data_IF_929196028348
#
_entry.id   IF_929196028348
#
_cell.length_a   1.000
_cell.length_b   1.000
_cell.length_c   1.000
_cell.angle_alpha   90.00
_cell.angle_beta   90.00
_cell.angle_gamma   90.00
#
_symmetry.space_group_name_H-M   'P 1'
#
loop_
_entity.id
_entity.type
_entity.pdbx_description
1 polymer ?
#
# COMPACT_ATOMS: atom_id res chain seq x y z
N UNK A 1 -0.80 -6.54 -71.79
CA UNK A 1 -0.43 -5.71 -70.69
C UNK A 1 -0.62 -5.93 -69.77
N UNK A 2 1.02 -5.62 -68.99
CA UNK A 2 1.20 -5.88 -67.90
C UNK A 2 0.91 -4.74 -66.49
N UNK A 3 -0.07 -5.05 -65.91
CA UNK A 3 -0.36 -3.79 -64.96
C UNK A 3 0.76 -4.07 -63.65
N UNK A 4 1.88 -3.33 -63.61
CA UNK A 4 2.44 -3.72 -62.15
C UNK A 4 1.88 -2.63 -61.10
N UNK A 5 1.87 -3.43 -59.77
CA UNK A 5 1.15 -2.87 -58.31
C UNK A 5 2.48 -2.01 -57.96
N UNK A 6 2.12 -0.86 -57.91
CA UNK A 6 3.36 -0.46 -56.51
C UNK A 6 2.74 -0.37 -55.24
N UNK A 7 3.83 -1.05 -54.11
CA UNK A 7 3.11 -1.30 -53.13
C UNK A 7 4.21 -0.29 -52.19
N UNK A 8 3.38 0.83 -51.83
CA UNK A 8 4.01 2.26 -51.29
C UNK A 8 4.27 1.67 -49.65
N UNK A 9 5.59 1.02 -49.35
CA UNK A 9 5.57 0.80 -47.55
C UNK A 9 6.09 2.35 -46.84
N UNK A 10 4.62 2.68 -46.93
CA UNK A 10 4.97 3.44 -45.37
C UNK A 10 5.95 3.39 -44.24
N UNK A 11 7.37 3.73 -44.02
CA UNK A 11 8.20 3.95 -43.06
C UNK A 11 7.89 4.87 -42.08
N UNK A 12 7.38 4.34 -40.99
CA UNK A 12 6.86 5.23 -39.77
C UNK A 12 7.85 4.87 -39.28
N UNK A 13 8.89 6.75 -39.65
CA UNK A 13 10.36 7.02 -38.65
C UNK A 13 9.50 7.27 -37.33
N UNK A 14 9.42 6.18 -36.23
CA UNK A 14 9.47 6.67 -34.48
C UNK A 14 10.65 7.36 -33.94
N UNK A 15 10.39 8.73 -34.12
CA UNK A 15 11.79 9.60 -33.46
C UNK A 15 12.00 8.76 -31.77
N UNK A 16 12.82 8.28 -31.60
CA UNK A 16 13.24 7.85 -29.87
C UNK A 16 14.00 8.95 -29.64
N UNK A 17 13.53 9.85 -29.01
CA UNK A 17 14.44 10.88 -28.65
C UNK A 17 15.39 9.91 -27.12
N UNK A 18 16.71 9.61 -27.22
CA UNK A 18 17.22 8.98 -26.60
C UNK A 18 18.16 10.59 -26.13
N UNK A 19 17.65 10.52 -24.54
CA UNK A 19 18.05 11.87 -23.69
C UNK A 19 19.51 11.32 -23.10
N UNK A 20 20.55 11.05 -23.97
CA UNK A 20 21.35 11.28 -23.68
C UNK A 20 22.15 12.21 -22.03
N UNK A 21 22.04 11.07 -21.09
CA UNK A 21 21.62 11.83 -19.49
C UNK A 21 23.01 11.25 -18.97
N UNK A 22 24.38 12.22 -19.02
CA UNK A 22 25.76 11.31 -17.79
C UNK A 22 24.65 11.55 -16.83
N UNK A 23 24.94 9.63 -15.87
CA UNK A 23 24.79 9.59 -15.04
C UNK A 23 25.98 10.09 -14.03
N UNK A 24 25.44 10.96 -13.66
CA UNK A 24 26.41 11.15 -12.47
C UNK A 24 26.52 11.10 -11.14
N UNK A 25 27.49 10.87 -10.60
CA UNK A 25 26.98 10.02 -9.29
C UNK A 25 27.20 10.84 -8.32
N UNK A 26 25.99 11.27 -7.51
CA UNK A 26 25.55 12.37 -6.70
C UNK A 26 26.49 11.86 -4.98
N UNK A 27 27.28 10.77 -5.16
CA UNK A 27 27.68 10.69 -3.67
C UNK A 27 26.27 9.69 -3.26
N UNK A 28 26.75 9.27 -1.82
CA UNK A 28 26.23 8.43 -0.88
C UNK A 28 24.68 8.76 -0.92
N UNK A 29 23.50 8.34 -0.83
CA UNK A 29 22.06 8.34 -0.58
C UNK A 29 22.09 8.52 0.68
N UNK A 30 21.52 10.44 1.62
CA UNK A 30 21.32 10.57 2.58
C UNK A 30 20.96 9.54 3.62
N UNK A 31 21.36 9.09 4.54
CA UNK A 31 20.67 8.02 5.45
C UNK A 31 19.26 8.23 5.83
N UNK A 32 18.36 7.69 5.85
CA UNK A 32 16.97 7.92 5.80
C UNK A 32 17.38 7.27 7.60
N UNK A 33 16.61 8.46 8.68
CA UNK A 33 16.56 8.57 10.06
C UNK A 33 15.05 8.69 10.31
N UNK A 34 14.82 8.83 11.69
CA UNK A 34 13.20 9.08 12.21
C UNK A 34 13.03 10.48 11.83
N UNK A 35 13.57 11.17 11.71
CA UNK A 35 13.31 12.51 11.46
C UNK A 35 12.83 12.82 9.54
N UNK A 36 13.46 11.99 9.02
CA UNK A 36 13.18 11.99 7.56
C UNK A 36 11.77 11.54 7.23
N UNK A 37 11.74 10.58 7.77
CA UNK A 37 10.88 9.30 7.58
C UNK A 37 9.20 10.22 7.02
N UNK A 38 8.77 11.46 7.44
CA UNK A 38 7.68 11.75 7.12
C UNK A 38 7.79 12.66 6.03
N UNK A 39 8.82 12.82 4.98
CA UNK A 39 9.06 13.18 3.99
C UNK A 39 8.73 12.16 2.51
N UNK A 40 9.03 10.81 3.33
CA UNK A 40 8.72 9.52 2.39
C UNK A 40 7.11 9.34 2.45
N UNK A 41 6.34 9.81 3.03
CA UNK A 41 5.30 9.72 3.00
C UNK A 41 4.23 10.49 1.85
N UNK A 42 3.50 9.93 0.66
CA UNK A 42 2.82 10.64 -0.36
C UNK A 42 1.86 11.91 0.54
N UNK A 43 2.15 13.21 -0.10
CA UNK A 43 1.33 14.20 0.46
C UNK A 43 -0.44 13.40 0.28
N UNK A 44 -1.15 14.24 0.57
CA UNK A 44 -2.99 14.39 0.54
C UNK A 44 -3.08 13.97 -1.23
N UNK A 45 -3.16 15.10 -1.81
CA UNK A 45 -3.13 15.28 -2.89
C UNK A 45 -2.92 14.07 -4.06
N UNK A 46 -1.55 13.60 -4.03
CA UNK A 46 -1.22 12.55 -4.69
C UNK A 46 -2.07 11.18 -4.02
N UNK A 47 -2.58 10.78 -2.42
CA UNK A 47 -3.24 9.74 -1.96
C UNK A 47 -4.70 10.29 -2.98
N UNK A 48 -5.53 11.29 -2.89
CA UNK A 48 -6.78 11.36 -3.43
C UNK A 48 -6.58 11.21 -5.06
N UNK A 49 -5.34 11.32 -5.50
CA UNK A 49 -5.48 11.05 -7.01
C UNK A 49 -5.58 9.46 -7.28
N UNK A 50 -4.53 8.79 -6.64
CA UNK A 50 -4.94 7.32 -6.49
C UNK A 50 -6.32 6.64 -5.86
N UNK A 51 -7.51 7.23 -5.54
CA UNK A 51 -8.54 7.20 -4.99
C UNK A 51 -9.68 7.41 -6.20
N UNK A 52 -9.07 7.77 -6.98
CA UNK A 52 -10.13 8.30 -8.07
C UNK A 52 -10.79 9.56 -7.94
N UNK A 53 -10.59 10.56 -7.39
CA UNK A 53 -11.53 12.10 -6.89
C UNK A 53 -12.17 11.56 -5.79
N UNK A 54 -11.51 12.86 -5.16
CA UNK A 54 -12.32 13.49 -3.78
C UNK A 54 -11.04 13.58 -3.35
N UNK A 55 -11.05 15.08 -1.93
CA UNK A 55 -10.46 15.23 -1.82
C UNK A 55 -10.45 14.83 -0.44
N UNK A 56 -8.88 14.74 0.09
CA UNK A 56 -8.79 13.73 1.59
C UNK A 56 -7.77 14.29 2.47
N UNK A 57 -7.57 14.51 3.24
CA UNK A 57 -7.35 15.10 4.53
C UNK A 57 -6.94 14.38 5.35
N UNK A 58 -5.53 14.63 6.12
CA UNK A 58 -4.71 13.98 6.88
C UNK A 58 -5.40 13.96 8.33
N UNK A 59 -6.08 13.02 8.64
CA UNK A 59 -7.18 12.84 9.68
C UNK A 59 -6.46 12.45 11.16
N UNK A 60 -5.45 12.00 11.14
CA UNK A 60 -4.59 11.27 12.15
C UNK A 60 -3.41 10.93 11.88
N UNK A 61 -1.92 11.47 12.79
CA UNK A 61 -0.66 10.87 12.62
C UNK A 61 -0.34 9.60 13.61
N UNK A 62 0.52 9.14 13.18
CA UNK A 62 0.56 7.65 13.30
C UNK A 62 2.31 7.52 13.71
N UNK A 63 3.14 7.33 14.81
CA UNK A 63 4.45 7.44 15.35
C UNK A 63 4.71 5.67 16.01
N UNK A 64 3.79 4.95 15.97
CA UNK A 64 4.20 3.60 16.69
C UNK A 64 2.72 2.82 16.14
N UNK A 65 3.04 1.76 16.03
CA UNK A 65 2.42 0.44 15.22
C UNK A 65 1.01 1.07 16.54
N UNK A 66 -0.38 0.57 16.30
CA UNK A 66 -1.54 0.87 16.93
C UNK A 66 -2.01 -0.64 17.07
N UNK A 67 -2.94 -0.79 17.81
CA UNK A 67 -3.12 -2.30 18.50
C UNK A 67 -4.76 -1.69 18.34
N UNK A 68 -5.33 -2.44 17.01
CA UNK A 68 -6.63 -2.67 16.66
C UNK A 68 -7.09 -3.88 16.84
N UNK A 69 -6.15 -5.37 16.96
CA UNK A 69 -6.46 -6.53 17.12
C UNK A 69 -7.64 -7.36 17.55
N UNK A 70 -7.87 -6.57 18.58
CA UNK A 70 -9.06 -6.72 19.46
C UNK A 70 -10.41 -7.21 18.97
N UNK A 71 -10.59 -6.17 17.63
CA UNK A 71 -12.08 -6.75 17.06
C UNK A 71 -11.75 -8.30 16.36
N UNK A 72 -10.55 -8.66 15.96
CA UNK A 72 -10.33 -9.67 15.41
C UNK A 72 -10.41 -10.94 16.07
N UNK A 73 -12.12 -11.55 15.23
CA UNK A 73 -12.24 -13.13 16.16
C UNK A 73 -12.23 -13.94 15.26
N UNK A 74 -11.53 -13.95 13.54
CA UNK A 74 -11.32 -15.47 12.64
C UNK A 74 -10.53 -14.75 12.22
N UNK A 75 -9.50 -15.40 11.31
CA UNK A 75 -8.17 -15.44 10.81
C UNK A 75 -7.06 -14.08 11.50
N UNK A 76 -7.01 -14.19 12.66
CA UNK A 76 -6.05 -13.64 13.32
C UNK A 76 -4.46 -13.38 12.83
N UNK A 77 -4.42 -14.41 12.57
CA UNK A 77 -2.83 -15.00 11.83
C UNK A 77 -2.80 -14.18 10.07
N UNK A 78 -3.95 -13.40 9.84
CA UNK A 78 -3.89 -12.94 8.82
C UNK A 78 -4.17 -10.74 9.35
N UNK A 79 -3.45 -10.57 10.67
CA UNK A 79 -3.49 -9.45 11.23
C UNK A 79 -2.91 -8.71 9.87
N UNK A 80 -1.60 -9.23 9.22
CA UNK A 80 -0.63 -8.36 8.39
C UNK A 80 -1.45 -7.82 7.49
N UNK A 81 -2.33 -8.50 6.86
CA UNK A 81 -3.23 -7.84 5.54
C UNK A 81 -4.37 -7.21 5.87
N UNK A 82 -4.85 -7.24 7.20
CA UNK A 82 -6.23 -6.57 7.86
C UNK A 82 -5.80 -4.93 7.50
N UNK A 83 -4.99 -4.85 8.31
CA UNK A 83 -4.24 -2.74 7.94
C UNK A 83 -3.31 -2.59 8.19
N UNK A 84 -2.72 -1.55 8.15
CA UNK A 84 -1.00 -0.91 7.96
C UNK A 84 -1.24 -0.76 9.83
N UNK A 85 -0.12 -1.22 10.07
CA UNK A 85 0.86 -0.23 10.86
C UNK A 85 0.31 -1.17 12.16
N UNK A 86 0.13 -2.41 11.92
CA UNK A 86 -0.73 -2.94 13.47
C UNK A 86 0.76 -3.52 14.14
N UNK A 87 0.22 -3.73 15.65
CA UNK A 87 1.46 -4.09 16.58
C UNK A 87 1.93 -5.22 16.09
N UNK A 88 0.74 -6.31 16.01
CA UNK A 88 1.27 -7.77 16.33
C UNK A 88 2.67 -8.21 15.45
N UNK A 89 1.86 -7.28 14.02
CA UNK A 89 3.31 -7.37 12.89
C UNK A 89 4.13 -7.20 12.57
N UNK A 90 4.75 -5.85 13.90
CA UNK A 90 5.98 -5.69 14.08
C UNK A 90 6.39 -5.91 15.36
N UNK A 91 6.01 -6.48 15.99
CA UNK A 91 6.87 -6.77 17.63
C UNK A 91 7.79 -7.78 17.25
N UNK A 92 8.73 -7.68 17.89
CA UNK A 92 10.12 -8.16 17.89
C UNK A 92 10.71 -8.71 16.09
N UNK A 93 10.31 -7.24 15.83
CA UNK A 93 11.00 -7.54 14.36
C UNK A 93 12.02 -6.50 13.95
N UNK A 94 12.54 -5.74 14.87
CA UNK A 94 13.76 -4.56 14.95
C UNK A 94 13.59 -3.46 14.37
N UNK A 95 12.16 -3.23 14.24
CA UNK A 95 11.81 -1.62 13.76
C UNK A 95 11.88 -0.52 15.04
N UNK A 96 12.26 0.48 14.64
CA UNK A 96 12.95 1.55 15.48
C UNK A 96 12.10 2.39 15.26
N UNK A 97 11.90 3.13 13.98
CA UNK A 97 10.65 4.02 14.07
C UNK A 97 9.72 3.56 12.88
N UNK A 98 8.49 5.02 13.13
CA UNK A 98 7.44 4.68 12.35
C UNK A 98 6.71 6.22 11.90
N UNK A 99 6.47 6.46 10.76
CA UNK A 99 5.78 7.31 10.54
C UNK A 99 4.48 6.97 9.93
N UNK A 100 3.20 7.34 10.05
CA UNK A 100 2.19 7.11 9.16
C UNK A 100 1.08 8.54 9.27
N UNK A 101 0.22 8.37 8.38
CA UNK A 101 -0.91 8.92 8.61
C UNK A 101 -2.33 8.04 7.85
N UNK A 102 -3.00 8.60 8.38
CA UNK A 102 -4.71 8.15 8.19
C UNK A 102 -5.16 9.46 7.60
N UNK A 103 -5.82 9.00 6.13
CA UNK A 103 -6.45 10.25 5.53
C UNK A 103 -8.17 9.15 5.04
N UNK A 104 -9.02 10.61 5.59
CA UNK A 104 -10.48 10.20 3.78
C UNK A 104 -10.62 11.67 4.10
N UNK A 105 -12.16 11.46 3.36
CA UNK A 105 -12.48 12.63 3.17
C UNK A 105 -13.25 13.85 4.29
N UNK A 106 -12.94 15.15 3.86
CA UNK A 106 -12.86 16.55 5.60
C UNK A 106 -14.42 15.36 6.17
N UNK A 107 -14.34 15.83 7.20
CA UNK A 107 -15.56 15.58 8.30
C UNK A 107 -17.00 15.80 7.96
N UNK A 108 -17.05 17.07 7.41
CA UNK A 108 -18.48 17.80 7.03
C UNK A 108 -19.07 16.72 5.98
N UNK A 109 -18.21 15.50 5.22
CA UNK A 109 -19.19 14.52 3.92
C UNK A 109 -19.94 13.86 5.37
N UNK A 110 -21.13 13.54 4.94
CA UNK A 110 -22.16 12.65 5.76
C UNK A 110 -21.88 11.10 6.18
N UNK A 111 -21.46 10.63 4.88
CA UNK A 111 -20.88 9.50 4.39
C UNK A 111 -19.05 9.45 3.64
N UNK A 112 -18.06 9.38 4.45
CA UNK A 112 -17.23 9.02 3.80
C UNK A 112 -16.99 7.82 2.71
N UNK A 113 -16.75 8.03 1.57
CA UNK A 113 -16.63 7.51 0.65
C UNK A 113 -14.54 6.20 0.27
N UNK A 114 -14.11 7.10 0.51
CA UNK A 114 -12.60 6.85 0.50
C UNK A 114 -12.01 7.07 1.87
N UNK A 115 -10.88 6.08 2.20
CA UNK A 115 -10.12 6.23 3.16
C UNK A 115 -9.05 5.65 2.84
N UNK A 116 -7.49 6.19 3.07
CA UNK A 116 -6.45 5.54 2.96
C UNK A 116 -5.13 5.90 4.13
N UNK A 117 -4.63 4.73 4.31
CA UNK A 117 -3.68 4.29 5.30
C UNK A 117 -2.25 4.41 4.77
N UNK A 118 -1.34 4.55 4.87
CA UNK A 118 0.45 4.17 4.92
C UNK A 118 1.06 4.94 5.76
N UNK A 119 1.91 4.31 6.12
CA UNK A 119 3.30 4.05 7.00
C UNK A 119 4.61 4.06 6.39
N UNK A 120 5.70 4.36 7.18
CA UNK A 120 6.79 3.85 6.76
C UNK A 120 7.73 3.50 7.88
N UNK A 121 8.13 2.63 7.61
CA UNK A 121 8.66 1.59 9.10
C UNK A 121 10.45 1.82 8.72
N UNK A 122 11.17 2.42 9.99
CA UNK A 122 12.71 2.12 10.07
C UNK A 122 12.91 0.82 10.59
N UNK A 123 13.84 -0.17 10.17
CA UNK A 123 14.33 -0.60 10.73
C UNK A 123 15.94 -0.31 11.31
N UNK A 124 16.31 -1.10 12.36
CA UNK A 124 17.54 -1.20 12.83
C UNK A 124 18.83 -1.38 11.75
N UNK A 125 18.87 -2.46 10.78
CA UNK A 125 19.76 -2.96 10.02
C UNK A 125 18.57 -2.95 8.55
N UNK A 126 19.85 -2.82 7.13
CA UNK A 126 18.92 -3.32 6.29
C UNK A 126 18.40 -4.75 6.36
N UNK A 127 19.38 -5.88 6.97
CA UNK A 127 19.31 -7.31 6.56
C UNK A 127 17.74 -7.25 7.69
N UNK A 128 17.19 -6.25 8.72
CA UNK A 128 16.17 -6.95 9.35
C UNK A 128 15.11 -6.20 8.58
N UNK A 129 15.25 -5.96 7.84
CA UNK A 129 14.09 -4.91 7.15
C UNK A 129 13.79 -6.25 6.53
N UNK A 130 14.50 -6.74 5.30
CA UNK A 130 14.56 -7.87 4.29
C UNK A 130 13.88 -8.87 4.81
N UNK A 131 14.30 -9.09 6.16
CA UNK A 131 13.91 -10.79 6.93
C UNK A 131 12.22 -10.60 7.35
N UNK A 132 12.01 -9.20 7.80
CA UNK A 132 10.34 -8.21 7.94
C UNK A 132 9.64 -8.73 6.71
N UNK A 133 10.22 -8.35 5.81
CA UNK A 133 9.50 -8.61 4.36
C UNK A 133 9.53 -10.12 3.79
N UNK A 134 10.56 -10.83 3.65
CA UNK A 134 10.45 -12.53 3.46
C UNK A 134 9.82 -12.73 4.66
N UNK A 135 9.23 -12.53 5.73
CA UNK A 135 8.12 -13.19 6.62
C UNK A 135 6.71 -12.32 5.94
N UNK A 136 6.60 -11.17 5.75
CA UNK A 136 5.56 -10.77 5.26
C UNK A 136 4.95 -11.56 4.08
N UNK A 137 5.90 -11.60 3.33
CA UNK A 137 5.74 -12.74 2.11
C UNK A 137 4.55 -13.63 2.31
N UNK A 138 5.47 -14.84 3.23
CA UNK A 138 4.75 -15.93 3.33
C UNK A 138 3.49 -15.75 4.39
N UNK A 139 3.66 -14.61 4.92
CA UNK A 139 2.36 -14.83 5.96
C UNK A 139 1.62 -14.15 5.18
N UNK A 140 1.27 -13.28 4.16
CA UNK A 140 0.38 -12.84 3.15
C UNK A 140 -0.24 -13.92 2.40
N UNK A 141 0.84 -14.77 1.70
CA UNK A 141 0.55 -16.09 1.17
C UNK A 141 -0.86 -17.01 1.21
N UNK A 142 -0.25 -16.96 2.80
CA UNK A 142 -0.95 -17.94 3.98
C UNK A 142 -2.42 -17.69 3.96
N UNK A 143 -2.77 -16.06 4.22
CA UNK A 143 -3.73 -15.29 4.06
C UNK A 143 -4.65 -15.46 2.50
N UNK A 144 -4.18 -15.42 0.90
CA UNK A 144 -4.59 -15.29 0.28
C UNK A 144 -6.25 -16.52 0.25
N UNK A 145 -6.94 -15.86 -0.50
CA UNK A 145 -8.50 -16.30 -0.26
C UNK A 145 -9.25 -17.13 1.00
N UNK A 146 -8.65 -16.28 1.99
CA UNK A 146 -9.23 -16.20 3.45
C UNK A 146 -10.18 -15.38 3.78
N UNK A 147 -11.14 -16.01 4.81
CA UNK A 147 -11.99 -14.77 5.29
C UNK A 147 -11.46 -14.35 6.68
N UNK A 148 -11.94 -12.78 7.00
CA UNK A 148 -11.41 -12.19 8.29
C UNK A 148 -12.54 -11.44 9.16
N UNK A 149 -13.00 -12.48 10.46
CA UNK A 149 -14.12 -11.47 10.78
C UNK A 149 -13.67 -10.54 11.72
N UNK A 150 -13.96 -9.16 11.74
CA UNK A 150 -13.51 -7.94 12.58
C UNK A 150 -14.77 -7.92 13.32
N UNK A 151 -14.72 -7.19 14.82
CA UNK A 151 -15.91 -6.89 15.18
C UNK A 151 -15.63 -5.36 15.96
N UNK A 152 -15.74 -4.21 15.02
CA UNK A 152 -15.17 -2.98 15.90
C UNK A 152 -15.90 -2.54 17.31
N UNK A 153 -15.81 -1.52 18.14
CA UNK A 153 -16.35 -1.21 18.90
C UNK A 153 -17.37 -0.47 18.84
N UNK A 154 -18.55 -0.74 19.23
CA UNK A 154 -19.62 0.03 19.07
C UNK A 154 -20.45 -0.35 17.49
N UNK A 155 -20.02 -1.36 16.64
CA UNK A 155 -20.39 -1.57 15.35
C UNK A 155 -20.85 -3.23 15.24
N UNK A 156 -21.59 -3.13 14.34
CA UNK A 156 -21.48 -4.61 13.52
C UNK A 156 -20.63 -5.47 13.16
N UNK A 157 -20.28 -6.92 13.40
CA UNK A 157 -19.52 -7.38 12.75
C UNK A 157 -19.52 -7.27 11.33
N UNK A 158 -18.68 -7.56 11.16
CA UNK A 158 -17.94 -7.01 9.67
C UNK A 158 -17.16 -9.03 8.67
N UNK A 159 -17.56 -8.89 7.64
CA UNK A 159 -17.11 -10.58 7.29
C UNK A 159 -15.91 -9.53 6.00
N UNK A 160 -14.76 -9.99 6.29
CA UNK A 160 -14.09 -9.84 4.70
C UNK A 160 -13.54 -10.85 4.05
N UNK A 161 -13.42 -10.97 2.97
CA UNK A 161 -12.85 -11.59 1.97
C UNK A 161 -11.60 -10.86 1.48
N UNK A 162 -10.59 -12.07 1.80
CA UNK A 162 -8.81 -11.14 1.78
C UNK A 162 -8.58 -12.54 -0.04
N UNK A 163 -8.23 -11.05 -0.64
CA UNK A 163 -8.21 -11.64 -2.61
C UNK A 163 -7.09 -12.29 -2.81
N UNK A 164 -6.02 -12.67 -4.05
CA UNK A 164 -4.84 -13.31 -4.28
C UNK A 164 -4.38 -12.26 -4.38
N UNK A 165 -2.90 -12.72 -2.76
CA UNK A 165 -1.54 -11.97 -2.97
C UNK A 165 -0.82 -12.23 -4.28
N UNK A 166 -0.74 -11.05 -4.92
CA UNK A 166 0.77 -11.04 -6.05
C UNK A 166 1.75 -10.19 -5.14
N UNK A 167 2.95 -10.29 -5.82
CA UNK A 167 4.22 -10.02 -5.88
C UNK A 167 4.57 -9.37 -7.18
N UNK A 168 4.85 -8.40 -7.02
CA UNK A 168 5.50 -7.60 -8.22
C UNK A 168 6.70 -6.49 -8.27
N UNK A 169 7.88 -6.60 -8.20
CA UNK A 169 9.00 -5.53 -8.09
C UNK A 169 9.58 -5.21 -5.87
N UNK A 170 8.86 -6.37 -5.52
CA UNK A 170 9.53 -6.48 -4.15
C UNK A 170 8.05 -5.49 -3.47
N UNK A 171 6.53 -5.47 -4.40
CA UNK A 171 5.94 -4.76 -3.70
C UNK A 171 4.79 -6.01 -3.72
N UNK A 172 4.34 -6.12 -2.47
CA UNK A 172 3.28 -6.92 -2.10
C UNK A 172 2.02 -6.50 -2.32
N UNK A 173 1.00 -7.06 -2.92
CA UNK A 173 -0.50 -6.26 -3.47
C UNK A 173 -1.44 -7.50 -2.85
N UNK A 174 -3.13 -7.18 -2.20
CA UNK A 174 -3.75 -7.82 -1.92
C UNK A 174 -4.92 -7.17 -2.12
N UNK A 175 -6.07 -7.50 -2.44
CA UNK A 175 -7.79 -6.63 -2.51
C UNK A 175 -8.27 -7.48 -1.25
N UNK A 176 -9.34 -6.99 -0.67
CA UNK A 176 -9.85 -7.26 0.29
C UNK A 176 -11.36 -6.66 -0.28
N UNK A 177 -12.80 -7.57 0.23
CA UNK A 177 -14.27 -6.63 -0.03
C UNK A 177 -14.96 -7.02 1.39
N UNK A 178 -15.40 -6.38 1.91
CA UNK A 178 -16.41 -6.38 2.72
C UNK A 178 -17.74 -6.98 2.64
N UNK A 179 -18.03 -7.90 2.85
CA UNK A 179 -19.32 -8.51 2.21
C UNK A 179 -20.68 -8.74 3.23
N UNK A 180 -20.15 -8.12 4.38
CA UNK A 180 -21.24 -7.69 5.68
C UNK A 180 -20.74 -6.72 6.75
N UNK A 181 -21.72 -5.76 7.49
CA UNK A 181 -23.21 -5.51 6.44
C UNK A 181 -23.13 -4.79 5.06
N UNK A 182 -21.83 -3.47 4.82
CA UNK A 182 -21.26 -2.99 3.79
C UNK A 182 -20.51 -3.20 2.73
N UNK A 183 -20.63 -3.19 1.50
CA UNK A 183 -19.37 -3.47 0.85
C UNK A 183 -18.71 -2.48 0.65
N UNK A 184 -17.26 -2.73 1.02
CA UNK A 184 -16.02 -1.89 1.00
C UNK A 184 -15.38 -2.41 0.18
N UNK A 185 -14.54 -2.11 -1.14
CA UNK A 185 -13.24 -2.62 -1.95
C UNK A 185 -11.87 -2.00 -1.22
N UNK A 186 -10.93 -2.83 -0.86
CA UNK A 186 -9.95 -2.12 -0.29
C UNK A 186 -8.69 -2.85 -1.24
N UNK A 187 -7.36 -2.15 -1.17
CA UNK A 187 -6.31 -2.35 -1.84
C UNK A 187 -4.98 -1.91 -0.80
N UNK A 188 -4.18 -3.39 -0.31
CA UNK A 188 -2.99 -3.17 0.39
C UNK A 188 -1.94 -3.12 -0.69
N UNK A 189 -1.26 -2.40 -0.27
CA UNK A 189 0.68 -2.72 -1.03
C UNK A 189 1.56 -2.50 0.27
#
# INVERSE_FOLDING_TARGET
MMAALLSLTVLGAGCATTTEGAATWAGPAPAITANTLAGLLLPAAQVAAELSGGDVVVTRQVTAPWDDSAGITGGVGCLAVAGAAQRGVYDNTGWTAMQGQVLREPPAAPDWAHFATQAVVLFQTPPAAQEFFARSRQTWADCSGRDLNYTPPLAPQQLWSIGPVSIHNDVLTVSREQRSPQRWSCQRA
#
